data_IF_856232709644
#
_entry.id   IF_856232709644
#
_cell.length_a   1.000
_cell.length_b   1.000
_cell.length_c   1.000
_cell.angle_alpha   90.00
_cell.angle_beta   90.00
_cell.angle_gamma   90.00
#
_symmetry.space_group_name_H-M   'P 1'
#
loop_
_entity.id
_entity.type
_entity.pdbx_description
1 polymer ?
#
# COMPACT_ATOMS: atom_id res chain seq x y z
N UNK A 1 -17.99 -4.27 12.53
CA UNK A 1 -17.03 -4.69 10.99
C UNK A 1 -17.42 -5.71 10.42
N UNK A 2 -17.59 -6.05 8.91
CA UNK A 2 -18.11 -6.85 8.08
C UNK A 2 -16.77 -8.32 7.99
N UNK A 3 -16.62 -9.41 8.21
CA UNK A 3 -16.28 -10.49 8.12
C UNK A 3 -16.15 -11.03 6.55
N UNK A 4 -15.03 -11.87 6.39
CA UNK A 4 -15.00 -12.58 4.98
C UNK A 4 -14.72 -14.57 5.07
N UNK A 5 -15.28 -14.73 4.84
CA UNK A 5 -15.46 -16.05 4.46
C UNK A 5 -14.50 -16.90 5.68
N UNK A 6 -13.63 -16.74 5.78
CA UNK A 6 -12.53 -17.39 6.86
C UNK A 6 -12.60 -16.68 8.19
N UNK A 7 -13.24 -15.51 8.43
CA UNK A 7 -13.29 -14.99 9.58
C UNK A 7 -12.00 -13.67 9.77
N UNK A 8 -11.72 -13.26 8.84
CA UNK A 8 -10.68 -12.33 8.67
C UNK A 8 -11.71 -10.78 8.59
N UNK A 9 -11.52 -10.11 9.07
CA UNK A 9 -12.41 -8.93 9.03
C UNK A 9 -11.84 -7.82 7.74
N UNK A 10 -12.82 -7.73 6.82
CA UNK A 10 -13.01 -6.63 5.78
C UNK A 10 -11.93 -5.44 5.79
N UNK A 11 -11.21 -5.16 5.27
CA UNK A 11 -10.70 -3.64 5.75
C UNK A 11 -9.45 -3.05 6.99
N UNK A 12 -9.73 -4.15 7.65
CA UNK A 12 -8.83 -3.94 8.89
C UNK A 12 -7.31 -4.14 8.54
N UNK A 13 -6.99 -4.66 7.39
CA UNK A 13 -5.21 -4.39 7.00
C UNK A 13 -4.76 -3.17 6.70
N UNK A 14 -6.25 -2.28 6.22
CA UNK A 14 -5.82 -1.22 5.82
C UNK A 14 -5.43 -0.22 6.55
N UNK A 15 -6.82 -0.07 7.61
CA UNK A 15 -7.25 0.46 8.94
C UNK A 15 -5.54 0.32 10.11
N UNK A 16 -5.50 -0.73 10.26
CA UNK A 16 -4.11 -0.53 10.68
C UNK A 16 -2.80 -0.75 10.30
N UNK A 17 -2.53 -0.89 8.82
CA UNK A 17 -1.21 -0.15 8.51
C UNK A 17 -1.53 1.23 8.33
N UNK A 18 -2.75 1.81 8.32
CA UNK A 18 -2.79 3.42 8.02
C UNK A 18 -1.93 3.90 9.82
N UNK A 19 -2.68 3.21 10.59
CA UNK A 19 -2.24 3.76 12.14
C UNK A 19 -0.81 3.73 12.80
N UNK A 20 -0.52 2.68 11.89
CA UNK A 20 1.00 2.08 12.06
C UNK A 20 2.11 2.86 11.36
N UNK A 21 1.49 3.84 9.99
CA UNK A 21 2.26 4.29 9.47
C UNK A 21 1.95 5.86 9.88
N UNK A 22 0.58 6.28 10.32
CA UNK A 22 0.56 7.60 10.84
C UNK A 22 1.53 7.94 11.75
N UNK A 23 1.90 7.22 12.86
CA UNK A 23 2.43 7.48 13.99
C UNK A 23 4.27 7.27 13.44
N UNK A 24 4.68 6.10 12.31
CA UNK A 24 6.24 6.35 12.00
C UNK A 24 6.26 7.53 11.05
N UNK A 25 5.27 7.86 10.40
CA UNK A 25 5.83 9.29 9.23
C UNK A 25 4.83 10.26 10.16
N UNK A 26 5.27 10.90 10.87
CA UNK A 26 4.01 11.99 11.89
C UNK A 26 4.06 13.35 11.12
N UNK A 27 5.35 13.39 10.34
CA UNK A 27 5.34 14.73 9.53
C UNK A 27 5.28 14.77 8.36
N UNK A 28 4.35 13.97 7.73
CA UNK A 28 4.13 13.51 6.26
C UNK A 28 2.64 13.68 6.26
N UNK A 29 2.18 13.61 5.37
CA UNK A 29 0.53 13.26 4.97
C UNK A 29 0.39 11.70 4.63
N UNK A 30 -0.64 11.13 5.17
CA UNK A 30 -1.33 9.85 4.72
C UNK A 30 -2.17 10.14 3.77
N UNK A 31 -2.30 9.91 2.94
CA UNK A 31 -4.21 9.39 2.46
C UNK A 31 -4.15 8.36 1.72
N UNK A 32 -5.59 8.00 2.04
CA UNK A 32 -5.94 6.56 2.15
C UNK A 32 -7.23 6.91 0.61
N UNK A 33 -7.11 5.27 -0.15
CA UNK A 33 -7.95 5.45 -1.15
C UNK A 33 -7.31 6.73 -2.43
N UNK A 34 -6.29 6.67 -2.40
CA UNK A 34 -5.69 7.95 -3.29
C UNK A 34 -6.08 7.46 -5.15
N UNK A 35 -6.75 8.24 -5.83
CA UNK A 35 -6.41 7.83 -7.33
C UNK A 35 -5.17 7.75 -7.88
N UNK A 36 -5.01 6.89 -8.50
CA UNK A 36 -4.03 6.18 -8.78
C UNK A 36 -3.32 7.21 -9.98
N UNK A 37 -4.17 7.56 -11.25
CA UNK A 37 -3.94 8.82 -12.06
C UNK A 37 -3.43 9.90 -11.46
N UNK A 38 -3.52 10.51 -10.08
CA UNK A 38 -3.13 11.75 -9.77
C UNK A 38 -1.66 11.67 -9.16
N UNK A 39 -0.99 10.62 -9.69
CA UNK A 39 0.76 10.01 -9.01
C UNK A 39 1.42 9.90 -10.85
N UNK A 40 0.66 9.58 -11.46
CA UNK A 40 1.41 9.16 -12.93
C UNK A 40 1.15 10.92 -13.75
N UNK A 41 2.29 10.90 -14.75
CA UNK A 41 2.24 11.74 -15.68
C UNK A 41 0.92 11.36 -16.81
N UNK A 42 0.26 12.97 -17.57
CA UNK A 42 -0.18 13.03 -18.70
C UNK A 42 -0.02 11.98 -19.77
N UNK A 43 1.40 11.56 -19.85
CA UNK A 43 2.31 10.83 -21.07
C UNK A 43 1.56 9.23 -20.74
N UNK A 44 1.61 8.35 -19.61
CA UNK A 44 1.15 7.48 -19.20
C UNK A 44 -0.15 7.53 -18.91
N UNK A 45 -0.82 8.54 -18.94
CA UNK A 45 -2.44 8.41 -18.59
C UNK A 45 -3.00 7.89 -20.15
N UNK A 46 -2.35 8.79 -20.77
CA UNK A 46 -3.08 8.00 -22.16
C UNK A 46 -3.06 7.04 -23.10
N UNK A 47 -1.90 6.20 -22.49
CA UNK A 47 -1.29 4.62 -23.22
C UNK A 47 -2.36 3.73 -21.59
N UNK A 48 -2.99 4.15 -21.03
CA UNK A 48 -3.68 3.31 -20.14
C UNK A 48 -4.91 3.30 -20.79
N UNK A 49 -6.10 1.90 -19.71
CA UNK A 49 -7.14 1.73 -20.05
C UNK A 49 -7.63 2.13 -19.39
N UNK A 50 -8.91 2.12 -19.52
CA UNK A 50 -10.17 2.81 -18.29
C UNK A 50 -9.56 2.31 -16.72
N UNK A 51 -9.57 0.98 -16.81
CA UNK A 51 -9.40 -0.20 -15.53
C UNK A 51 -8.45 0.88 -14.65
N UNK A 52 -6.87 0.84 -15.21
CA UNK A 52 -6.14 1.83 -14.36
C UNK A 52 -6.58 2.77 -13.61
N UNK A 53 -7.21 3.73 -14.88
CA UNK A 53 -7.43 5.17 -14.79
C UNK A 53 -8.73 5.39 -13.71
N UNK A 54 -9.37 4.57 -13.20
CA UNK A 54 -10.23 4.36 -11.87
C UNK A 54 -9.88 3.69 -10.97
N UNK A 55 -8.38 3.57 -10.65
CA UNK A 55 -7.75 2.83 -9.43
C UNK A 55 -7.87 3.73 -8.42
N UNK A 56 -7.33 3.26 -7.21
CA UNK A 56 -7.73 3.55 -6.37
C UNK A 56 -6.25 3.25 -5.56
N UNK A 57 -5.15 3.99 -4.79
CA UNK A 57 -4.00 3.41 -4.13
C UNK A 57 -4.22 3.48 -2.24
N UNK A 58 -4.50 2.13 -2.09
CA UNK A 58 -4.72 1.62 -0.45
C UNK A 58 -4.25 3.40 0.32
N UNK A 59 -2.67 3.27 0.34
CA UNK A 59 -2.47 4.27 1.33
C UNK A 59 -0.83 4.96 0.41
N UNK A 60 -1.02 6.30 0.34
CA UNK A 60 -0.02 6.97 -0.18
C UNK A 60 0.60 8.37 0.73
N UNK A 61 1.81 8.38 0.84
CA UNK A 61 2.76 8.64 2.31
C UNK A 61 3.36 10.06 1.48
N UNK A 62 3.19 11.11 0.72
CA UNK A 62 3.76 12.09 0.66
C UNK A 62 4.05 13.01 1.57
N UNK A 63 5.88 12.95 0.99
CA UNK A 63 6.71 13.62 2.58
C UNK A 63 7.43 14.50 1.67
N UNK A 64 7.88 15.61 2.97
CA UNK A 64 8.63 17.13 2.51
C UNK A 64 9.71 16.52 1.93
N UNK A 65 10.19 17.03 1.10
CA UNK A 65 11.55 16.87 -0.17
C UNK A 65 11.77 15.33 -0.83
N UNK A 66 10.96 13.99 -0.82
CA UNK A 66 11.49 13.28 -0.87
C UNK A 66 10.25 12.59 -1.63
N UNK A 67 10.55 11.21 -2.40
CA UNK A 67 9.86 10.81 -3.03
C UNK A 67 8.48 10.16 -2.00
N UNK A 68 7.40 9.92 -2.97
CA UNK A 68 6.24 9.46 -2.43
C UNK A 68 5.98 7.97 -2.51
N UNK A 69 5.21 7.68 -1.02
CA UNK A 69 5.33 6.15 -1.25
C UNK A 69 4.07 6.03 -1.09
N UNK A 70 4.07 4.82 -1.99
CA UNK A 70 3.14 3.96 -2.38
C UNK A 70 3.07 2.66 -1.64
N UNK A 71 1.87 2.43 -0.61
CA UNK A 71 1.62 1.46 0.56
C UNK A 71 0.09 0.75 -0.22
N UNK A 72 0.52 -0.72 -0.78
CA UNK A 72 -0.33 -1.46 -0.72
C UNK A 72 -0.68 -2.66 0.35
N UNK A 73 -1.54 -3.20 0.42
CA UNK A 73 -2.16 -4.06 1.37
C UNK A 73 -3.05 -4.89 0.74
N UNK A 74 -2.24 -5.95 0.99
CA UNK A 74 -2.99 -6.72 -0.16
C UNK A 74 -3.57 -8.15 0.96
N UNK A 75 -4.34 -8.35 0.60
CA UNK A 75 -4.75 -9.62 1.78
C UNK A 75 -5.10 -10.60 1.01
N UNK A 76 -5.38 -11.62 0.88
CA UNK A 76 -5.55 -13.70 0.13
C UNK A 76 -7.06 -13.06 -1.04
N UNK A 77 -7.53 -12.10 -0.98
CA UNK A 77 -8.25 -12.06 -1.72
C UNK A 77 -7.75 -11.43 -3.13
N UNK A 78 -6.35 -10.76 -3.29
CA UNK A 78 -5.80 -10.76 -4.46
C UNK A 78 -4.88 -11.62 -5.02
N UNK A 79 -4.95 -12.84 -4.25
CA UNK A 79 -4.90 -13.76 -5.04
C UNK A 79 -5.57 -14.19 -6.67
N UNK A 80 -4.87 -14.05 -7.94
CA UNK A 80 -5.15 -14.39 -9.03
C UNK A 80 -4.25 -14.14 -10.19
N UNK A 81 -4.06 -14.70 -11.35
CA UNK A 81 -2.97 -14.06 -12.25
C UNK A 81 -3.45 -12.57 -12.76
N UNK A 82 -4.76 -12.81 -13.14
CA UNK A 82 -5.12 -11.38 -13.60
C UNK A 82 -4.67 -9.95 -12.59
N UNK A 83 -4.84 -10.46 -11.61
CA UNK A 83 -4.67 -9.89 -10.31
C UNK A 83 -3.47 -9.36 -10.25
N UNK A 84 -2.27 -10.70 -9.58
CA UNK A 84 -0.95 -10.28 -9.93
C UNK A 84 -0.59 -9.46 -10.68
N UNK A 85 -0.96 -9.67 -12.80
CA UNK A 85 -0.45 -9.18 -13.54
C UNK A 85 -0.50 -7.46 -13.42
N UNK A 86 -1.48 -7.07 -13.10
CA UNK A 86 -2.23 -5.77 -12.96
C UNK A 86 -1.19 -4.78 -11.79
N UNK A 87 -1.42 -5.78 -10.90
CA UNK A 87 -0.28 -5.37 -9.44
C UNK A 87 1.38 -4.91 -10.12
N UNK A 88 1.41 -5.79 -10.61
CA UNK A 88 3.10 -5.64 -11.38
C UNK A 88 3.72 -5.01 -12.17
N UNK A 89 1.98 -4.62 -13.31
CA UNK A 89 2.02 -3.17 -13.88
C UNK A 89 1.77 -2.00 -13.44
N UNK A 90 0.90 -1.70 -11.89
CA UNK A 90 1.05 -0.89 -11.74
C UNK A 90 2.08 -0.74 -11.11
N UNK A 91 2.69 -0.87 -10.39
CA UNK A 91 4.36 -0.84 -9.42
C UNK A 91 5.02 -0.20 -10.35
N UNK A 92 5.42 -1.04 -12.03
CA UNK A 92 6.15 0.08 -12.68
C UNK A 92 5.85 0.68 -13.07
N UNK A 93 4.50 1.07 -13.53
CA UNK A 93 4.48 2.26 -13.51
C UNK A 93 4.85 3.35 -12.28
N UNK A 94 4.23 3.07 -11.38
CA UNK A 94 4.80 4.09 -10.30
C UNK A 94 5.95 4.26 -9.75
N UNK A 95 6.97 3.22 -10.15
CA UNK A 95 8.15 3.34 -9.90
C UNK A 95 8.77 4.11 -10.85
N UNK A 96 8.16 4.33 -12.25
CA UNK A 96 8.55 4.99 -13.62
C UNK A 96 8.37 6.82 -13.00
N UNK A 97 7.35 6.41 -12.32
CA UNK A 97 6.83 8.06 -12.18
C UNK A 97 7.71 8.36 -10.36
N UNK A 98 8.45 7.75 -10.13
CA UNK A 98 8.88 7.99 -9.40
C UNK A 98 8.66 8.14 -7.73
N UNK A 99 7.75 7.09 -7.47
CA UNK A 99 6.96 6.69 -6.39
C UNK A 99 8.16 5.25 -6.13
N UNK A 100 7.89 5.25 -4.90
CA UNK A 100 8.55 4.03 -4.07
C UNK A 100 6.98 2.90 -3.73
N UNK A 101 6.95 2.05 -3.85
CA UNK A 101 6.12 0.93 -3.61
C UNK A 101 6.45 0.03 -2.44
N UNK A 102 5.72 0.06 -1.54
CA UNK A 102 5.67 -0.76 -0.37
C UNK A 102 4.51 -1.63 -0.61
N UNK A 103 4.87 -3.07 -0.57
CA UNK A 103 3.56 -4.31 -0.18
C UNK A 103 3.73 -5.08 1.15
N UNK A 104 2.60 -4.91 1.52
CA UNK A 104 1.78 -5.25 3.01
C UNK A 104 1.22 -6.56 2.38
N UNK A 105 1.72 -7.95 2.17
CA UNK A 105 1.44 -8.93 2.00
C UNK A 105 0.92 -9.50 2.88
N UNK A 106 -0.47 -10.45 3.03
CA UNK A 106 -1.31 -10.68 3.92
C UNK A 106 0.03 -11.97 4.72
N UNK A 107 0.56 -12.64 3.74
CA UNK A 107 1.70 -13.56 4.06
C UNK A 107 2.53 -13.50 4.93
N UNK A 108 3.21 -11.84 4.60
CA UNK A 108 4.59 -11.30 5.49
C UNK A 108 4.20 -10.86 6.46
N UNK A 109 2.60 -9.98 6.28
CA UNK A 109 2.36 -9.08 7.97
C UNK A 109 1.00 -9.98 8.01
N UNK A 110 0.81 -11.12 8.61
CA UNK A 110 -0.71 -11.81 8.88
C UNK A 110 -1.09 -10.55 10.14
N UNK A 111 -0.68 -10.46 11.23
CA UNK A 111 -1.13 -9.74 12.06
C UNK A 111 -1.49 -8.24 11.68
N UNK A 112 -1.38 -7.62 10.43
CA UNK A 112 -2.42 -6.44 10.29
C UNK A 112 -3.56 -6.52 10.19
N UNK A 113 -3.97 -7.85 9.76
CA UNK A 113 -5.35 -8.30 10.02
C UNK A 113 -6.31 -8.63 11.05
N UNK A 114 -5.36 -8.77 11.98
CA UNK A 114 -5.69 -8.45 13.66
C UNK A 114 -6.29 -7.38 14.32
N UNK A 115 -7.34 -7.59 15.11
CA UNK A 115 -7.89 -5.89 15.38
C UNK A 115 -7.26 -4.80 15.88
N UNK A 116 -5.95 -5.36 16.30
CA UNK A 116 -5.43 -4.71 17.68
C UNK A 116 -3.55 -4.51 17.01
N UNK A 117 -3.37 -2.88 16.96
CA UNK A 117 -1.91 -2.84 16.40
C UNK A 117 -1.31 -3.15 18.24
N UNK A 118 -0.02 -4.25 17.60
CA UNK A 118 0.90 -4.80 18.63
C UNK A 118 2.38 -4.80 17.68
N UNK A 119 3.72 -5.12 18.46
CA UNK A 119 5.52 -4.89 18.49
C UNK A 119 4.92 -5.76 17.08
N UNK A 120 4.35 -7.26 16.57
CA UNK A 120 4.42 -7.97 15.64
C UNK A 120 4.13 -7.62 14.53
N UNK A 121 2.83 -6.57 14.37
CA UNK A 121 2.56 -5.56 13.52
C UNK A 121 3.31 -4.28 12.61
N UNK A 122 3.96 -3.93 13.94
CA UNK A 122 4.45 -3.00 13.75
C UNK A 122 6.15 -3.56 12.84
N UNK A 123 6.72 -4.49 13.47
CA UNK A 123 7.88 -5.16 12.89
C UNK A 123 7.56 -5.78 11.23
N UNK A 124 6.50 -5.71 11.55
CA UNK A 124 6.03 -6.31 9.98
C UNK A 124 6.12 -5.02 9.17
N UNK A 125 5.36 -4.42 9.60
CA UNK A 125 5.65 -3.34 8.29
C UNK A 125 6.82 -2.61 7.92
N UNK A 126 7.65 -3.05 9.47
CA UNK A 126 8.88 -2.23 9.33
C UNK A 126 10.06 -2.89 8.39
N UNK A 127 9.79 -4.13 8.49
CA UNK A 127 10.91 -5.15 7.81
C UNK A 127 10.07 -5.06 5.97
N UNK A 128 9.04 -4.83 5.42
CA UNK A 128 8.60 -4.40 4.87
C UNK A 128 9.13 -3.48 3.87
N UNK A 129 9.19 -2.21 4.33
CA UNK A 129 10.10 -1.10 4.15
C UNK A 129 11.29 -1.26 4.14
N UNK A 130 11.95 -2.00 4.89
CA UNK A 130 13.40 -2.39 4.51
C UNK A 130 13.80 -2.77 3.68
N UNK A 131 13.32 -4.20 3.30
CA UNK A 131 12.97 -4.45 1.97
C UNK A 131 13.35 -4.01 0.66
N UNK A 132 12.63 -2.56 0.50
CA UNK A 132 12.87 -1.64 -0.17
C UNK A 132 14.02 -0.69 -0.15
N UNK A 133 14.32 -0.46 0.62
CA UNK A 133 15.73 0.14 1.01
C UNK A 133 15.36 1.63 1.75
N UNK A 134 14.04 1.42 2.60
CA UNK A 134 13.52 2.76 3.48
C UNK A 134 13.75 2.23 5.14
N UNK A 135 14.74 2.37 5.36
CA UNK A 135 15.00 2.41 7.01
C UNK A 135 13.90 3.61 7.91
N UNK A 136 13.13 3.01 8.16
CA UNK A 136 12.18 3.92 9.26
C UNK A 136 12.79 4.31 11.05
N UNK A 137 13.23 5.14 11.62
CA UNK A 137 13.86 5.25 12.89
C UNK A 137 12.49 5.27 13.56
N UNK A 138 12.41 4.41 14.75
CA UNK A 138 11.08 4.34 15.47
C UNK A 138 11.91 5.39 16.82
#
# INVERSE_FOLDING_TARGET
>A
MKKDKDGNFIGVGEETAEQILGNLFRDSKIKPQYPFINLITDEYKDSLGERYLKHKLDLVIFRPNEKTIVVRVQDKHHEGVLTSARDIVQKQILQWNKCIVVDLNWYECPNLWKEEVNQDSINEVLDAFNEVGLLVEV
#
